data_IF_758018456541
#
_entry.id   IF_758018456541
#
_cell.length_a   1.000
_cell.length_b   1.000
_cell.length_c   1.000
_cell.angle_alpha   90.00
_cell.angle_beta   90.00
_cell.angle_gamma   90.00
#
_symmetry.space_group_name_H-M   'P 1'
#
loop_
_entity.id
_entity.type
_entity.pdbx_description
1 polymer ?
#
# COMPACT_ATOMS: atom_id res chain seq x y z
N UNK A 1 15.71 12.43 6.75
CA UNK A 1 15.35 11.05 6.90
C UNK A 1 14.79 11.08 5.36
N UNK A 2 15.05 10.07 4.59
CA UNK A 2 14.73 10.08 2.65
C UNK A 2 13.56 9.12 3.04
N UNK A 3 12.48 9.40 2.25
CA UNK A 3 11.18 9.08 2.09
C UNK A 3 11.32 8.94 0.39
N UNK A 4 10.31 7.83 -0.16
CA UNK A 4 10.60 7.69 -1.91
C UNK A 4 8.69 7.10 -1.49
N UNK A 5 8.55 7.86 -2.74
CA UNK A 5 6.85 7.55 -3.34
C UNK A 5 6.95 6.86 -4.67
N UNK A 6 6.11 5.49 -4.90
CA UNK A 6 6.25 4.95 -5.98
C UNK A 6 4.51 4.57 -6.31
N UNK A 7 4.69 5.69 -7.89
CA UNK A 7 3.09 6.16 -8.16
C UNK A 7 3.25 5.34 -9.65
N UNK A 8 1.72 4.96 -9.50
CA UNK A 8 1.45 4.52 -11.06
C UNK A 8 0.27 3.35 -11.32
N UNK A 9 -0.12 3.37 -12.51
CA UNK A 9 -1.56 2.41 -12.63
C UNK A 9 -1.73 1.16 -12.34
N UNK A 10 -2.96 0.31 -11.98
CA UNK A 10 -3.01 -0.84 -10.99
C UNK A 10 -2.18 -1.73 -12.18
N UNK A 11 -2.02 -2.49 -11.59
CA UNK A 11 -0.98 -3.74 -11.86
C UNK A 11 -0.06 -3.46 -12.40
N UNK A 12 0.62 -2.10 -12.61
CA UNK A 12 1.94 -1.54 -13.35
C UNK A 12 3.33 -2.47 -12.61
N UNK A 13 3.57 -3.32 -11.26
CA UNK A 13 4.22 -3.73 -11.08
C UNK A 13 4.89 -2.94 -9.40
N UNK A 14 4.22 -1.63 -9.41
CA UNK A 14 5.08 -1.05 -8.13
C UNK A 14 5.21 -1.99 -6.80
N UNK A 15 4.29 -2.12 -6.33
CA UNK A 15 4.57 -3.32 -5.06
C UNK A 15 5.47 -3.79 -5.18
N UNK A 16 5.80 -4.88 -6.40
CA UNK A 16 7.01 -5.61 -6.49
C UNK A 16 8.09 -4.79 -6.40
N UNK A 17 8.61 -3.47 -7.02
CA UNK A 17 9.27 -3.24 -7.25
C UNK A 17 9.76 -2.02 -5.98
N UNK A 18 9.00 -1.86 -5.37
CA UNK A 18 9.04 -1.20 -4.09
C UNK A 18 9.55 -1.96 -2.86
N UNK A 19 8.92 -3.51 -3.02
CA UNK A 19 9.84 -4.40 -2.07
C UNK A 19 11.11 -4.53 -2.14
N UNK A 20 11.01 -4.50 -3.82
CA UNK A 20 12.83 -4.80 -3.94
C UNK A 20 13.50 -3.61 -3.85
N UNK A 21 13.23 -2.28 -4.19
CA UNK A 21 13.96 -1.30 -3.82
C UNK A 21 14.54 -1.24 -2.21
N UNK A 22 13.46 -1.83 -1.34
CA UNK A 22 13.62 -1.45 0.41
C UNK A 22 14.56 -2.80 0.37
N UNK A 23 14.25 -3.90 -0.06
CA UNK A 23 15.24 -5.16 0.34
C UNK A 23 16.82 -4.51 0.10
N UNK A 24 17.25 -4.27 -0.95
CA UNK A 24 17.92 -3.66 -1.72
C UNK A 24 19.38 -2.65 -0.92
N UNK A 25 18.26 -1.61 -0.77
CA UNK A 25 18.95 -0.04 -0.18
C UNK A 25 18.44 -0.47 1.92
N UNK A 26 17.88 -1.34 2.55
CA UNK A 26 17.71 -1.61 3.69
C UNK A 26 16.79 -0.34 3.90
N UNK A 27 16.08 0.18 3.10
CA UNK A 27 14.44 0.98 3.60
C UNK A 27 13.33 -0.39 4.29
N UNK A 28 12.24 0.52 5.36
CA UNK A 28 11.31 -0.09 5.41
C UNK A 28 10.55 -0.18 3.90
N UNK A 29 9.49 -0.82 4.09
CA UNK A 29 8.43 -0.83 3.53
C UNK A 29 7.42 -1.10 3.56
N UNK A 30 5.91 0.49 3.14
CA UNK A 30 4.73 0.39 3.48
C UNK A 30 4.21 -0.06 2.04
N UNK A 31 3.23 -0.58 2.11
CA UNK A 31 2.41 -0.96 1.32
C UNK A 31 1.27 -0.35 0.87
N UNK A 32 1.05 1.04 0.78
CA UNK A 32 -0.43 1.51 0.86
C UNK A 32 -1.66 0.89 0.64
N UNK A 33 -1.90 0.12 -0.74
CA UNK A 33 -2.78 -0.62 -1.35
C UNK A 33 -3.54 -2.00 -0.38
N UNK A 34 -2.58 -2.40 0.91
CA UNK A 34 -2.95 -3.11 2.08
C UNK A 34 -3.51 -2.66 2.91
N UNK A 35 -3.10 -1.01 2.97
CA UNK A 35 -3.71 -0.20 4.49
C UNK A 35 -5.12 0.07 4.22
N UNK A 36 -5.02 0.58 2.55
CA UNK A 36 -6.41 0.90 2.03
C UNK A 36 -7.45 -0.54 2.26
N UNK A 37 -7.39 -1.24 1.67
CA UNK A 37 -7.87 -2.62 1.81
C UNK A 37 -8.53 -3.28 3.61
N UNK A 38 -6.83 -2.98 4.06
CA UNK A 38 -7.56 -3.18 5.75
C UNK A 38 -8.78 -2.21 6.12
N UNK A 39 -8.44 -1.35 5.80
CA UNK A 39 -9.92 -0.19 6.14
C UNK A 39 -11.13 -0.28 5.67
N UNK A 40 -10.92 -0.90 4.57
CA UNK A 40 -12.19 -0.91 4.19
C UNK A 40 -12.82 -2.41 4.69
N UNK A 41 -11.84 -3.14 5.17
CA UNK A 41 -12.46 -4.39 5.78
C UNK A 41 -12.98 -3.43 7.31
N UNK A 42 -12.31 -2.74 7.51
CA UNK A 42 -12.62 -2.50 9.35
C UNK A 42 -13.98 -1.58 9.02
N UNK A 43 -14.22 -1.23 7.87
CA UNK A 43 -15.68 -0.07 7.49
C UNK A 43 -16.95 -1.31 7.51
N UNK A 44 -16.66 -2.43 6.67
CA UNK A 44 -17.45 -3.35 6.51
C UNK A 44 -17.71 -4.39 8.23
N UNK A 45 -17.04 -4.40 8.67
CA UNK A 45 -16.79 -4.85 9.78
C UNK A 45 -17.70 -4.05 10.89
N UNK A 46 -17.83 -2.58 10.58
CA UNK A 46 -18.42 -1.50 11.58
C UNK A 46 -19.49 -2.00 10.83
N UNK A 47 -20.29 -2.08 9.96
CA UNK A 47 -21.44 -2.36 9.61
C UNK A 47 -21.45 -1.28 8.79
N UNK A 48 -20.53 -0.18 8.58
CA UNK A 48 -20.72 0.59 7.22
C UNK A 48 -20.71 -0.13 5.56
N UNK A 49 -20.69 1.05 4.90
CA UNK A 49 -20.77 1.41 3.54
C UNK A 49 -19.36 1.76 3.03
N UNK A 50 -18.30 0.69 2.59
CA UNK A 50 -17.33 1.37 2.00
C UNK A 50 -17.49 2.07 0.78
N UNK A 51 -18.81 2.27 -0.02
CA UNK A 51 -19.28 3.48 -1.06
C UNK A 51 -19.58 4.65 -0.21
N UNK A 52 -20.13 4.47 1.08
CA UNK A 52 -20.47 6.29 1.63
C UNK A 52 -19.02 7.04 2.06
#
# INVERSE_FOLDING_TARGET
>A
MTVIAIDGTAASGKGTLARRLAASYGFDHLDTGLLYRAVGVAVLRAGGSPDD
#
